data_IF_159121328517
#
_entry.id   IF_159121328517
#
_cell.length_a   1.000
_cell.length_b   1.000
_cell.length_c   1.000
_cell.angle_alpha   90.00
_cell.angle_beta   90.00
_cell.angle_gamma   90.00
#
_symmetry.space_group_name_H-M   'P 1'
#
loop_
_entity.id
_entity.type
_entity.pdbx_description
1 polymer ?
#
# COMPACT_ATOMS: atom_id res chain seq x y z
N UNK A 1 7.91 -49.99 -52.94
CA UNK A 1 8.35 -50.87 -51.61
C UNK A 1 7.01 -51.61 -51.43
N UNK A 2 7.19 -52.96 -50.98
CA UNK A 2 5.79 -53.87 -50.65
C UNK A 2 4.48 -53.39 -49.93
N UNK A 3 3.09 -53.72 -50.51
CA UNK A 3 2.48 -54.70 -50.71
C UNK A 3 2.64 -55.92 -49.78
N UNK A 4 1.11 -55.87 -49.29
CA UNK A 4 0.84 -57.51 -48.27
C UNK A 4 0.30 -56.98 -47.08
N UNK A 5 -0.48 -57.63 -46.12
CA UNK A 5 -1.95 -58.03 -46.52
C UNK A 5 -2.50 -58.24 -45.24
N UNK A 6 -3.81 -58.91 -44.85
CA UNK A 6 -4.52 -59.86 -45.39
C UNK A 6 -5.47 -59.89 -44.62
N UNK A 7 -6.70 -60.20 -45.54
CA UNK A 7 -8.57 -60.28 -45.37
C UNK A 7 -8.33 -61.58 -44.56
N UNK A 8 -9.63 -61.34 -44.02
CA UNK A 8 -10.17 -62.51 -43.03
C UNK A 8 -11.25 -61.92 -42.12
N UNK A 9 -12.66 -62.54 -43.38
CA UNK A 9 -13.78 -62.09 -42.85
C UNK A 9 -13.93 -63.43 -43.54
N UNK A 10 -15.34 -64.65 -42.52
CA UNK A 10 -16.22 -64.94 -42.52
C UNK A 10 -17.20 -65.44 -41.53
N UNK A 11 -18.35 -65.71 -41.71
CA UNK A 11 -19.68 -65.17 -40.92
C UNK A 11 -20.67 -66.01 -39.93
N UNK A 12 -21.89 -65.93 -39.94
CA UNK A 12 -22.78 -67.15 -39.51
C UNK A 12 -22.96 -66.61 -37.72
N UNK A 13 -23.91 -67.10 -37.68
CA UNK A 13 -25.60 -67.77 -37.50
C UNK A 13 -26.76 -66.91 -37.24
N UNK A 14 -27.95 -66.96 -37.97
CA UNK A 14 -29.10 -66.64 -37.35
C UNK A 14 -29.71 -67.22 -36.27
N UNK A 15 -30.55 -66.47 -35.46
CA UNK A 15 -31.49 -67.47 -34.34
C UNK A 15 -32.12 -66.42 -33.29
N UNK A 16 -33.21 -65.51 -33.73
CA UNK A 16 -34.14 -65.43 -32.59
C UNK A 16 -34.70 -66.52 -31.98
N UNK A 17 -36.11 -66.82 -31.08
CA UNK A 17 -36.43 -65.53 -30.57
C UNK A 17 -37.08 -65.04 -28.91
N UNK A 18 -37.36 -64.23 -28.75
CA UNK A 18 -37.82 -63.49 -27.48
C UNK A 18 -38.59 -64.43 -26.70
N UNK A 19 -38.56 -64.46 -25.15
CA UNK A 19 -39.18 -64.38 -24.00
C UNK A 19 -38.39 -63.30 -22.88
N UNK A 20 -39.40 -62.72 -22.37
CA UNK A 20 -39.87 -62.20 -21.14
C UNK A 20 -39.32 -61.08 -20.01
N UNK A 21 -39.96 -59.42 -20.17
CA UNK A 21 -40.03 -58.64 -19.54
C UNK A 21 -39.63 -58.55 -18.07
N UNK A 22 -39.03 -57.67 -17.24
CA UNK A 22 -39.94 -56.63 -16.25
C UNK A 22 -39.37 -55.38 -16.49
N UNK A 23 -40.07 -54.41 -16.97
CA UNK A 23 -39.97 -52.70 -16.75
C UNK A 23 -39.56 -52.43 -15.67
N UNK A 24 -38.04 -51.81 -15.46
CA UNK A 24 -37.58 -51.16 -14.05
C UNK A 24 -37.42 -50.30 -14.72
N UNK A 25 -38.51 -49.39 -14.36
CA UNK A 25 -38.08 -47.80 -14.41
C UNK A 25 -37.74 -47.32 -13.03
N UNK A 26 -36.74 -47.23 -12.60
CA UNK A 26 -35.79 -46.04 -12.03
C UNK A 26 -34.31 -45.92 -12.81
N UNK A 27 -34.59 -44.54 -11.76
CA UNK A 27 -33.38 -43.41 -11.54
C UNK A 27 -32.82 -42.78 -13.08
N UNK A 28 -33.28 -41.83 -13.14
CA UNK A 28 -32.81 -40.61 -14.07
C UNK A 28 -31.18 -40.47 -12.89
N UNK A 29 -30.43 -40.25 -13.58
CA UNK A 29 -28.97 -39.81 -12.92
C UNK A 29 -29.32 -38.22 -12.52
N UNK A 30 -29.55 -38.31 -11.22
CA UNK A 30 -29.77 -36.92 -10.16
C UNK A 30 -27.85 -36.91 -10.26
N UNK A 31 -27.80 -35.99 -11.29
CA UNK A 31 -26.76 -35.34 -11.07
C UNK A 31 -26.54 -34.58 -9.68
N UNK A 32 -25.27 -34.19 -8.60
CA UNK A 32 -26.08 -34.26 -7.49
C UNK A 32 -25.38 -32.30 -7.31
N UNK A 33 -26.11 -31.48 -7.28
CA UNK A 33 -25.67 -30.17 -6.99
C UNK A 33 -24.49 -30.18 -6.49
N UNK A 34 -23.81 -28.99 -7.27
CA UNK A 34 -21.95 -28.95 -7.01
C UNK A 34 -22.55 -28.52 -5.39
N UNK A 35 -21.90 -27.89 -4.77
CA UNK A 35 -21.92 -27.81 -3.18
C UNK A 35 -21.45 -26.50 -3.30
N UNK A 36 -22.63 -25.00 -3.56
CA UNK A 36 -22.47 -24.25 -3.58
C UNK A 36 -22.10 -23.11 -2.49
N UNK A 37 -20.70 -23.28 -2.38
CA UNK A 37 -20.05 -22.44 -1.27
C UNK A 37 -20.69 -20.45 -1.67
N UNK A 38 -20.19 -20.48 -0.13
CA UNK A 38 -20.88 -19.08 0.13
C UNK A 38 -21.04 -18.06 -1.10
N UNK A 39 -21.91 -17.70 -2.04
CA UNK A 39 -21.46 -16.83 -2.86
C UNK A 39 -21.32 -15.24 -2.65
N UNK A 40 -19.97 -15.16 -2.66
CA UNK A 40 -19.41 -13.36 -2.01
C UNK A 40 -20.57 -12.47 -2.89
N UNK A 41 -20.70 -11.29 -2.17
CA UNK A 41 -21.31 -10.48 -2.87
C UNK A 41 -20.48 -10.02 -4.08
N UNK A 42 -20.80 -9.19 -4.92
CA UNK A 42 -19.60 -8.57 -5.60
C UNK A 42 -19.67 -7.52 -5.06
N UNK A 43 -18.17 -7.53 -5.74
CA UNK A 43 -17.48 -6.24 -4.40
C UNK A 43 -17.95 -4.77 -5.34
N UNK A 44 -18.54 -3.75 -4.43
CA UNK A 44 -19.25 -2.40 -4.84
C UNK A 44 -18.48 -1.85 -5.79
N UNK A 45 -19.09 -1.08 -6.42
CA UNK A 45 -18.58 0.04 -7.79
C UNK A 45 -17.79 1.20 -7.09
N UNK A 46 -16.72 0.52 -7.17
CA UNK A 46 -15.38 1.41 -6.76
C UNK A 46 -15.80 2.86 -7.33
N UNK A 47 -16.12 4.24 -6.93
CA UNK A 47 -16.06 5.06 -7.17
C UNK A 47 -14.89 6.26 -7.58
N UNK A 48 -13.95 5.89 -8.39
CA UNK A 48 -12.87 6.31 -8.44
C UNK A 48 -12.76 7.76 -8.70
N UNK A 49 -13.32 8.90 -8.80
CA UNK A 49 -13.45 10.21 -8.46
C UNK A 49 -13.45 10.72 -7.05
N UNK A 50 -14.16 9.61 -6.24
CA UNK A 50 -14.44 9.89 -4.48
C UNK A 50 -13.44 9.40 -4.18
N UNK A 51 -12.39 8.51 -4.35
CA UNK A 51 -11.19 7.91 -4.20
C UNK A 51 -9.99 9.23 -4.49
N UNK A 52 -9.72 9.91 -5.74
CA UNK A 52 -8.75 10.52 -6.22
C UNK A 52 -9.24 12.05 -5.24
N UNK A 53 -10.53 12.25 -5.02
CA UNK A 53 -10.74 13.42 -3.88
C UNK A 53 -9.87 13.21 -3.00
N UNK A 54 -10.29 12.05 -2.05
CA UNK A 54 -9.52 11.62 -0.77
C UNK A 54 -8.09 11.49 -1.42
N UNK A 55 -7.56 11.20 -1.89
CA UNK A 55 -6.04 10.98 -2.08
C UNK A 55 -5.70 12.72 -2.18
N UNK A 56 -6.17 13.71 -3.12
CA UNK A 56 -5.76 15.25 -3.01
C UNK A 56 -5.64 15.41 -1.38
N UNK A 57 -7.00 15.36 -0.78
CA UNK A 57 -7.33 15.71 0.49
C UNK A 57 -6.34 15.63 1.07
N UNK A 58 -6.16 13.96 1.57
CA UNK A 58 -4.57 13.77 2.15
C UNK A 58 -3.79 14.26 1.70
N UNK A 59 -3.23 14.17 0.39
CA UNK A 59 -1.67 15.23 0.54
C UNK A 59 -1.55 16.14 0.85
N UNK A 60 -2.77 17.25 0.44
CA UNK A 60 -2.80 18.51 0.99
C UNK A 60 -2.85 18.33 2.65
N UNK A 61 -3.50 17.81 3.36
CA UNK A 61 -3.44 17.75 4.71
C UNK A 61 -1.80 17.44 5.05
N UNK A 62 -1.34 16.45 4.48
CA UNK A 62 0.02 16.14 5.20
C UNK A 62 0.99 16.79 4.98
N UNK A 63 0.84 18.35 3.41
CA UNK A 63 1.36 19.31 3.04
C UNK A 63 1.32 20.24 3.90
N UNK A 64 0.22 20.57 4.55
CA UNK A 64 0.08 21.25 5.79
C UNK A 64 0.51 21.15 6.92
N UNK A 65 0.50 19.89 7.36
CA UNK A 65 0.80 19.07 8.31
C UNK A 65 2.63 19.93 8.28
N UNK A 66 3.27 19.14 7.48
CA UNK A 66 4.57 19.62 7.21
C UNK A 66 5.03 20.79 7.27
N UNK A 67 4.35 21.84 6.50
CA UNK A 67 4.71 23.30 7.09
C UNK A 67 4.02 23.45 8.30
N UNK A 68 3.43 22.79 8.74
CA UNK A 68 2.99 23.56 10.22
C UNK A 68 4.36 22.91 11.22
N UNK A 69 4.79 21.95 11.18
CA UNK A 69 5.56 21.49 11.75
C UNK A 69 7.15 22.38 11.93
N UNK A 70 7.22 22.58 10.41
CA UNK A 70 8.41 23.18 9.91
C UNK A 70 8.52 24.56 11.06
N UNK A 71 7.19 25.38 10.41
CA UNK A 71 6.72 26.70 11.47
C UNK A 71 7.22 26.48 12.67
N UNK A 72 6.53 25.64 13.17
CA UNK A 72 7.01 25.08 14.76
C UNK A 72 8.10 24.89 15.50
N UNK A 73 8.99 24.23 14.47
CA UNK A 73 10.22 24.08 15.05
C UNK A 73 10.83 25.45 14.55
N UNK A 74 11.30 26.47 13.38
CA UNK A 74 11.69 27.63 13.36
C UNK A 74 11.47 28.35 14.18
N UNK A 75 9.88 28.56 14.65
CA UNK A 75 9.61 29.64 16.07
C UNK A 75 10.26 28.84 17.51
N UNK A 76 10.39 28.13 17.60
CA UNK A 76 10.90 27.40 18.41
C UNK A 76 12.74 27.81 18.71
N UNK A 77 13.20 27.42 17.51
CA UNK A 77 14.63 28.17 17.21
C UNK A 77 15.02 29.54 17.49
N UNK A 78 14.31 30.11 16.61
CA UNK A 78 13.87 31.71 17.23
C UNK A 78 14.01 31.80 18.47
N UNK A 79 13.20 31.69 19.21
CA UNK A 79 12.98 31.95 20.75
C UNK A 79 13.79 31.54 21.31
N UNK A 80 14.73 30.23 21.41
CA UNK A 80 15.78 29.90 21.67
C UNK A 80 16.89 30.43 21.75
N UNK A 81 17.02 31.32 20.14
CA UNK A 81 18.29 31.72 19.29
C UNK A 81 17.91 33.66 20.28
N UNK A 82 16.72 33.76 20.75
CA UNK A 82 16.81 35.61 21.04
C UNK A 82 16.92 35.32 22.55
N UNK A 83 16.45 34.18 23.43
CA UNK A 83 16.56 34.18 24.76
C UNK A 83 18.52 33.96 24.71
N UNK A 84 18.72 33.14 24.42
CA UNK A 84 20.23 32.97 24.03
C UNK A 84 21.30 34.17 24.13
N UNK A 85 20.62 34.76 22.71
CA UNK A 85 21.34 36.36 22.72
C UNK A 85 21.23 37.48 23.19
N UNK A 86 19.94 37.67 24.09
CA UNK A 86 19.60 39.02 24.82
C UNK A 86 20.65 38.60 26.52
N UNK A 87 20.55 37.13 27.42
CA UNK A 87 21.55 36.78 28.12
C UNK A 87 22.99 36.93 27.93
N UNK A 88 23.46 36.69 26.54
CA UNK A 88 24.55 36.71 26.03
C UNK A 88 25.67 38.36 26.20
N UNK A 89 24.50 39.01 25.69
CA UNK A 89 24.39 40.89 25.73
C UNK A 89 24.77 41.18 27.55
N UNK A 90 23.52 40.77 27.86
CA UNK A 90 23.58 41.08 29.50
C UNK A 90 24.59 40.61 30.37
N UNK A 91 25.22 39.65 29.52
CA UNK A 91 26.25 38.87 30.91
C UNK A 91 27.70 38.90 30.20
N UNK A 92 28.26 38.71 29.07
CA UNK A 92 29.32 39.14 28.45
C UNK A 92 29.96 41.32 28.17
N UNK A 93 28.64 41.39 27.43
CA UNK A 93 28.82 42.81 27.36
C UNK A 93 28.12 43.88 28.88
N UNK A 94 28.87 44.66 29.35
CA UNK A 94 28.38 45.14 31.03
C UNK A 94 27.29 46.51 30.85
N UNK A 95 26.99 46.67 29.28
CA UNK A 95 25.88 47.42 28.95
C UNK A 95 25.20 47.61 28.05
N UNK A 96 24.40 46.17 27.74
CA UNK A 96 23.99 45.50 26.71
C UNK A 96 24.42 45.95 25.04
N UNK A 97 25.63 46.21 24.78
CA UNK A 97 26.36 46.46 23.67
C UNK A 97 25.63 46.21 22.86
N UNK A 98 25.08 47.04 21.68
CA UNK A 98 24.11 47.06 20.95
C UNK A 98 25.28 46.31 19.39
N UNK A 99 26.40 47.20 19.69
CA UNK A 99 27.57 46.79 18.71
C UNK A 99 28.52 46.05 18.57
N UNK A 100 28.00 44.36 18.23
CA UNK A 100 29.23 43.75 18.48
C UNK A 100 29.94 43.07 17.34
N UNK A 101 30.67 42.94 17.09
CA UNK A 101 31.99 42.86 15.91
C UNK A 101 31.44 41.66 15.29
N UNK A 102 31.30 41.67 14.28
CA UNK A 102 30.86 40.07 13.74
C UNK A 102 31.93 38.70 13.89
N UNK A 103 32.65 38.63 13.67
CA UNK A 103 34.10 37.93 14.18
C UNK A 103 33.68 37.27 15.98
N UNK A 104 33.66 38.16 16.54
CA UNK A 104 33.22 38.13 17.69
C UNK A 104 31.85 37.44 18.37
N UNK A 105 30.90 38.00 17.59
CA UNK A 105 29.43 36.98 17.42
C UNK A 105 29.75 35.87 16.84
N UNK A 106 30.76 34.96 15.71
CA UNK A 106 30.85 34.20 14.92
C UNK A 106 31.59 33.07 16.73
N UNK A 107 32.48 34.23 16.77
CA UNK A 107 33.39 32.98 17.72
C UNK A 107 32.33 32.38 18.57
N UNK A 108 31.38 33.58 19.79
CA UNK A 108 30.45 33.00 20.96
C UNK A 108 29.70 32.44 19.66
N UNK A 109 28.93 32.74 18.98
CA UNK A 109 27.65 31.59 18.43
C UNK A 109 28.30 30.31 17.91
N UNK A 110 29.63 30.07 17.33
CA UNK A 110 30.02 28.71 17.41
C UNK A 110 30.62 27.83 18.67
N UNK A 111 30.73 28.67 19.57
CA UNK A 111 31.11 27.84 20.65
C UNK A 111 30.05 27.48 21.39
N UNK A 112 28.69 28.29 20.90
CA UNK A 112 27.60 27.38 21.86
C UNK A 112 26.74 26.57 20.99
N UNK A 113 26.40 26.78 19.26
CA UNK A 113 25.93 26.10 18.56
C UNK A 113 26.39 24.96 17.37
N UNK A 114 28.13 24.82 17.46
CA UNK A 114 28.82 23.94 16.49
C UNK A 114 29.45 23.21 17.62
N UNK A 115 29.19 21.85 17.80
CA UNK A 115 29.87 21.12 18.59
C UNK A 115 30.89 20.52 17.94
N UNK A 116 32.08 20.66 18.89
CA UNK A 116 33.54 19.99 18.65
C UNK A 116 33.30 18.59 18.14
N UNK A 117 32.94 18.14 16.96
CA UNK A 117 33.11 16.64 16.87
C UNK A 117 34.10 16.11 17.26
N UNK A 118 34.71 15.55 18.36
CA UNK A 118 36.11 14.69 18.58
C UNK A 118 35.09 13.03 19.04
#
# INVERSE_FOLDING_TARGET
>A
MASRGRRGGVPTRDGEPRRDEPRREDQGEQQAPAPQGPVLPPPPPVDYGVFMQGLVQAMQTQAHTQAALQALLEAQAQERADVWWASLLRTQFEDGAIDVAWDEFMRLFRAKFVPEHI
#
